data_IF_085530537482
#
_entry.id   IF_085530537482
#
_cell.length_a   1.000
_cell.length_b   1.000
_cell.length_c   1.000
_cell.angle_alpha   90.00
_cell.angle_beta   90.00
_cell.angle_gamma   90.00
#
_symmetry.space_group_name_H-M   'P 1'
#
loop_
_entity.id
_entity.type
_entity.pdbx_description
1 polymer ?
#
# COMPACT_ATOMS: atom_id res chain seq x y z
N UNK A 1 -45.94 -11.58 3.51
CA UNK A 1 -44.89 -11.96 2.48
C UNK A 1 -43.63 -11.83 3.44
N UNK A 2 -42.72 -13.52 3.51
CA UNK A 2 -41.91 -13.49 4.26
C UNK A 2 -40.42 -13.52 3.82
N UNK A 3 -40.06 -12.42 4.14
CA UNK A 3 -38.44 -12.18 3.66
C UNK A 3 -37.40 -13.17 3.49
N UNK A 4 -36.76 -14.02 2.76
CA UNK A 4 -35.68 -14.83 2.83
C UNK A 4 -34.47 -14.81 3.51
N UNK A 5 -33.93 -14.28 4.43
CA UNK A 5 -32.76 -14.58 4.77
C UNK A 5 -31.13 -14.69 3.46
N UNK A 6 -30.75 -13.44 3.37
CA UNK A 6 -29.66 -14.51 2.39
C UNK A 6 -28.56 -15.02 3.59
N UNK A 7 -28.53 -15.84 3.65
CA UNK A 7 -27.12 -16.58 4.18
C UNK A 7 -25.78 -16.24 4.17
N UNK A 8 -24.69 -16.05 4.93
CA UNK A 8 -23.34 -16.09 4.72
C UNK A 8 -22.83 -16.15 3.29
N UNK A 9 -22.45 -15.21 2.38
CA UNK A 9 -21.59 -15.64 1.23
C UNK A 9 -20.99 -16.29 1.64
N UNK A 10 -20.12 -17.25 0.68
CA UNK A 10 -18.86 -18.23 0.48
C UNK A 10 -17.35 -17.15 0.57
N UNK A 11 -17.70 -16.02 0.21
CA UNK A 11 -16.54 -15.30 0.42
C UNK A 11 -15.91 -14.52 1.51
N UNK A 12 -16.98 -14.49 2.86
CA UNK A 12 -17.00 -13.88 4.07
C UNK A 12 -16.37 -15.04 4.68
N UNK A 13 -16.64 -16.53 4.36
CA UNK A 13 -16.21 -17.81 5.22
C UNK A 13 -14.49 -18.04 4.60
N UNK A 14 -13.69 -17.11 3.94
CA UNK A 14 -12.54 -17.35 4.09
C UNK A 14 -11.75 -16.14 4.80
N UNK A 15 -12.72 -14.90 4.35
CA UNK A 15 -11.31 -13.77 4.99
C UNK A 15 -11.36 -14.15 6.50
N UNK A 16 -12.32 -14.81 6.97
CA UNK A 16 -12.53 -14.89 8.81
C UNK A 16 -11.24 -15.82 9.18
N UNK A 17 -10.53 -16.77 8.29
CA UNK A 17 -9.45 -18.04 8.42
C UNK A 17 -8.24 -17.28 8.11
N UNK A 18 -7.83 -16.04 7.65
CA UNK A 18 -6.62 -16.12 7.50
C UNK A 18 -5.82 -15.52 9.08
N UNK A 19 -5.22 -16.15 9.34
CA UNK A 19 -4.37 -15.95 10.29
C UNK A 19 -3.09 -15.22 9.63
N UNK A 20 -2.94 -13.81 9.41
CA UNK A 20 -1.97 -13.21 8.60
C UNK A 20 -1.04 -13.05 9.86
N UNK A 21 -0.04 -14.15 9.22
CA UNK A 21 1.14 -14.31 9.96
C UNK A 21 1.58 -12.67 10.14
N UNK A 22 2.64 -12.58 11.34
CA UNK A 22 2.79 -11.29 11.23
C UNK A 22 4.30 -11.23 10.52
N UNK A 23 4.55 -10.30 9.38
CA UNK A 23 5.42 -10.10 8.33
C UNK A 23 6.56 -8.85 8.76
N UNK A 24 7.46 -9.46 7.77
CA UNK A 24 8.40 -8.24 8.20
C UNK A 24 7.82 -6.54 7.81
N UNK A 25 6.93 -7.03 6.97
CA UNK A 25 6.51 -5.75 6.45
C UNK A 25 5.85 -4.74 7.48
N UNK A 26 4.61 -5.93 7.99
CA UNK A 26 4.17 -5.46 9.28
C UNK A 26 5.43 -4.55 10.46
N UNK A 27 6.66 -5.41 10.45
CA UNK A 27 7.18 -4.61 11.81
C UNK A 27 8.03 -3.42 11.17
N UNK A 28 8.24 -3.43 10.09
CA UNK A 28 8.73 -2.03 9.54
C UNK A 28 7.66 -1.25 9.67
N UNK A 29 6.37 -1.31 9.50
CA UNK A 29 5.22 -0.48 9.34
C UNK A 29 4.91 0.24 10.82
N UNK A 30 5.64 -0.83 11.68
CA UNK A 30 5.45 -0.38 12.81
C UNK A 30 6.37 0.26 13.51
N UNK A 31 7.62 0.10 13.19
CA UNK A 31 8.63 0.80 13.60
C UNK A 31 9.02 2.14 13.25
N UNK A 32 8.55 2.67 11.99
CA UNK A 32 8.17 3.67 11.09
C UNK A 32 7.34 4.85 11.02
N UNK A 33 7.52 5.94 11.83
CA UNK A 33 6.38 6.38 11.75
C UNK A 33 6.15 7.64 10.35
N UNK A 34 5.69 7.07 9.69
CA UNK A 34 5.22 7.55 8.08
C UNK A 34 4.83 8.60 7.98
N UNK A 35 4.31 9.30 9.07
CA UNK A 35 3.59 10.91 9.18
C UNK A 35 4.29 12.00 9.13
N UNK A 36 5.61 12.16 9.41
CA UNK A 36 6.70 12.94 9.18
C UNK A 36 7.31 12.98 7.85
N UNK A 37 7.37 11.32 7.06
CA UNK A 37 8.10 11.61 6.00
C UNK A 37 6.75 11.82 5.16
N UNK A 38 5.41 11.35 5.06
CA UNK A 38 4.65 12.19 3.99
C UNK A 38 4.68 13.92 4.02
N UNK A 39 4.84 14.46 5.34
CA UNK A 39 4.84 15.70 5.36
C UNK A 39 5.51 16.29 4.59
N UNK A 40 7.28 15.82 4.83
CA UNK A 40 8.16 16.45 4.29
C UNK A 40 8.11 16.29 2.47
N UNK A 41 7.82 14.88 2.26
CA UNK A 41 7.82 14.71 1.35
C UNK A 41 6.31 15.47 -0.01
N UNK A 42 5.51 15.37 0.75
CA UNK A 42 4.42 16.28 0.12
C UNK A 42 4.85 17.62 0.37
N UNK A 43 5.85 18.14 1.01
CA UNK A 43 6.09 19.70 1.16
C UNK A 43 7.06 20.02 -0.02
N UNK A 44 7.96 19.10 -0.52
CA UNK A 44 9.22 18.69 -1.34
C UNK A 44 8.57 18.47 -2.91
N UNK A 45 7.97 17.45 -2.74
CA UNK A 45 7.59 16.95 -4.06
C UNK A 45 5.84 17.71 -4.52
N UNK A 46 6.18 18.87 -4.67
CA UNK A 46 4.64 19.76 -5.25
C UNK A 46 4.41 18.73 -6.63
N UNK A 47 3.06 18.25 -6.56
CA UNK A 47 2.10 17.64 -7.67
C UNK A 47 2.53 18.65 -8.82
N UNK A 48 3.13 18.65 -9.37
CA UNK A 48 2.46 19.61 -10.95
C UNK A 48 1.41 19.06 -11.32
N UNK A 49 0.29 19.84 -12.05
CA UNK A 49 -0.89 18.61 -12.48
C UNK A 49 -0.48 18.39 -13.82
N UNK A 50 -0.31 17.51 -14.42
CA UNK A 50 0.34 17.06 -15.66
C UNK A 50 -0.53 17.55 -16.68
N UNK A 51 0.44 17.87 -17.40
CA UNK A 51 -0.27 18.84 -18.69
C UNK A 51 -1.35 18.06 -19.46
N UNK A 52 -0.96 16.62 -19.25
CA UNK A 52 -1.80 15.62 -20.57
C UNK A 52 -1.92 14.35 -19.06
N UNK A 53 -2.96 13.51 -18.86
CA UNK A 53 -2.61 12.33 -18.88
C UNK A 53 -3.08 11.61 -17.02
N UNK A 54 -2.24 10.73 -16.61
CA UNK A 54 -2.94 10.04 -15.60
C UNK A 54 -2.33 11.07 -14.13
N UNK A 55 -2.67 11.35 -13.01
CA UNK A 55 -1.95 12.39 -11.98
C UNK A 55 -0.95 11.72 -11.43
N UNK A 56 0.03 12.30 -11.39
CA UNK A 56 1.38 11.81 -10.65
C UNK A 56 1.22 11.01 -9.49
N UNK A 57 2.06 9.76 -9.64
CA UNK A 57 1.97 9.35 -8.17
C UNK A 57 1.77 9.74 -6.94
N UNK A 58 1.14 9.44 -5.80
CA UNK A 58 1.05 9.98 -4.40
C UNK A 58 2.75 9.78 -3.96
N UNK A 59 3.48 10.78 -3.41
CA UNK A 59 5.07 10.61 -2.96
C UNK A 59 5.07 9.45 -2.10
N UNK A 60 4.74 9.56 -1.22
CA UNK A 60 4.48 8.33 0.18
C UNK A 60 4.30 6.70 -0.77
N UNK A 61 3.61 6.37 -1.17
CA UNK A 61 3.51 5.46 -1.79
C UNK A 61 4.62 4.99 -2.95
N UNK A 62 4.62 5.90 -3.76
CA UNK A 62 5.89 5.79 -4.50
C UNK A 62 7.34 5.21 -3.84
N UNK A 63 7.38 6.31 -2.64
CA UNK A 63 8.90 6.27 -1.46
C UNK A 63 8.50 4.56 -0.87
N UNK A 64 6.99 4.60 -0.71
CA UNK A 64 7.45 2.70 -0.21
C UNK A 64 7.45 1.78 -0.85
N UNK A 65 7.48 1.62 -2.45
CA UNK A 65 7.91 0.97 -3.36
C UNK A 65 9.13 0.62 -3.47
N UNK A 66 10.04 2.20 -3.80
CA UNK A 66 11.15 2.16 -3.50
C UNK A 66 11.82 1.71 -1.86
N UNK A 67 11.58 1.25 -1.29
CA UNK A 67 12.18 0.88 -0.26
C UNK A 67 11.88 -0.55 -0.33
N UNK A 68 10.98 -0.85 -0.86
CA UNK A 68 10.93 -2.61 -1.38
C UNK A 68 11.58 -2.95 -2.14
N UNK A 69 11.81 -2.05 -3.50
CA UNK A 69 12.81 -2.70 -4.71
C UNK A 69 14.20 -2.60 -3.90
N UNK A 70 14.48 -1.63 -2.73
CA UNK A 70 15.57 -1.97 -2.10
C UNK A 70 15.95 -3.33 -1.09
N UNK A 71 14.54 -3.72 -0.32
CA UNK A 71 14.96 -4.69 0.40
C UNK A 71 14.97 -6.16 -0.01
N UNK A 72 13.80 -6.04 -1.59
CA UNK A 72 13.79 -7.34 -2.20
C UNK A 72 14.96 -7.36 -2.97
N UNK A 73 15.87 -5.87 -3.67
CA UNK A 73 16.72 -6.53 -4.81
C UNK A 73 16.04 -6.32 -5.81
N UNK A 74 14.50 -5.65 -5.93
CA UNK A 74 13.91 -5.83 -6.77
C UNK A 74 14.30 -4.98 -8.67
N UNK A 75 15.50 -4.22 -8.16
CA UNK A 75 16.40 -3.67 -9.67
C UNK A 75 16.45 -4.09 -10.42
N UNK A 76 16.17 -4.00 -11.60
CA UNK A 76 16.47 -4.55 -12.94
C UNK A 76 18.53 -4.68 -12.66
N UNK A 77 19.18 -5.89 -12.51
CA UNK A 77 20.85 -5.87 -13.11
C UNK A 77 20.97 -4.99 -13.95
N UNK A 78 22.07 -4.19 -13.79
CA UNK A 78 22.52 -3.25 -14.83
C UNK A 78 23.35 -4.05 -15.47
N UNK A 79 22.81 -4.58 -17.57
CA UNK A 79 23.33 -5.51 -17.96
C UNK A 79 24.50 -4.15 -18.82
#
# INVERSE_FOLDING_TARGET
MSARSKGPRLGGYFMGRRRTSHTFLDEIDAVIDWLPIQAFLTKKLKRKANAVGNPAYPPLPMFKVLLLQHWYNLSDPAT
#
